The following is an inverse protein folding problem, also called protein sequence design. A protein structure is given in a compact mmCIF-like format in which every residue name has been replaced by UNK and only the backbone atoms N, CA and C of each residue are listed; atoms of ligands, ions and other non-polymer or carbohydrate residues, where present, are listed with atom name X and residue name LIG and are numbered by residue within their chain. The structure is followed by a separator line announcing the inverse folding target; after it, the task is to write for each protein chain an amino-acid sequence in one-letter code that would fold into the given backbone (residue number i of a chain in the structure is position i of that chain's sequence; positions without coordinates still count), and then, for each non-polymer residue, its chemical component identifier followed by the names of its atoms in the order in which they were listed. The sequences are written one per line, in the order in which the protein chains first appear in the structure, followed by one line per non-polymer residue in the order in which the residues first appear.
data_IF_591964249565
#
_entry.id   IF_591964249565
#
_cell.length_a   1.000
_cell.length_b   1.000
_cell.length_c   1.000
_cell.angle_alpha   90.00
_cell.angle_beta   90.00
_cell.angle_gamma   90.00
#
_symmetry.space_group_name_H-M   'P 1'
#
loop_
_entity.id
_entity.type
_entity.pdbx_description
1 polymer ?
#
# COMPACT_ATOMS: atom_id res chain seq x y z
N UNK A 1 -7.68 3.31 -1.73
CA UNK A 1 -7.84 4.91 -1.51
C UNK A 1 -8.10 5.56 -3.02
N UNK A 2 -8.71 6.71 -2.99
CA UNK A 2 -9.42 7.24 -4.21
C UNK A 2 -9.87 8.98 -3.60
N UNK A 3 -9.59 10.38 -4.47
CA UNK A 3 -8.40 10.34 -5.62
C UNK A 3 -7.10 9.71 -5.31
N UNK A 4 -6.34 9.23 -5.84
CA UNK A 4 -5.16 8.58 -5.49
C UNK A 4 -4.06 10.01 -5.93
N UNK A 5 -2.34 9.97 -5.26
CA UNK A 5 -2.08 10.48 -6.03
C UNK A 5 -2.06 12.13 -5.84
N UNK A 6 -1.23 12.87 -6.73
CA UNK A 6 -1.65 14.40 -6.28
C UNK A 6 -2.59 14.73 -7.16
N UNK A 7 -3.17 14.13 -7.92
CA UNK A 7 -5.07 14.16 -8.70
C UNK A 7 -6.17 14.60 -7.17
N UNK A 8 -5.75 13.73 -6.00
CA UNK A 8 -6.68 14.47 -4.96
C UNK A 8 -6.76 15.46 -4.67
N UNK A 9 -5.59 16.50 -4.49
CA UNK A 9 -5.48 18.24 -4.56
C UNK A 9 -5.80 18.74 -5.36
N UNK A 10 -6.11 18.46 -6.37
CA UNK A 10 -6.57 19.17 -8.20
C UNK A 10 -8.47 18.56 -7.86
N UNK A 11 -8.84 17.54 -7.48
CA UNK A 11 -10.29 17.33 -7.62
C UNK A 11 -11.07 17.86 -7.23
N UNK A 12 -12.04 18.17 -7.93
CA UNK A 12 -13.64 18.65 -6.80
C UNK A 12 -14.32 17.38 -7.26
N UNK A 13 -14.74 17.52 -5.96
CA UNK A 13 -15.62 16.07 -5.75
C UNK A 13 -16.79 16.29 -6.50
N UNK A 14 -17.70 17.12 -6.54
CA UNK A 14 -18.69 17.77 -6.95
C UNK A 14 -18.88 17.55 -8.62
N UNK A 15 -17.66 17.65 -9.38
CA UNK A 15 -17.59 17.27 -11.05
C UNK A 15 -17.81 15.98 -11.16
N UNK A 16 -17.83 15.30 -10.09
CA UNK A 16 -17.54 13.58 -10.32
C UNK A 16 -18.90 13.22 -10.08
N UNK A 17 -20.06 13.66 -9.66
CA UNK A 17 -21.53 13.13 -9.41
C UNK A 17 -22.49 13.83 -10.46
N UNK A 18 -23.81 12.91 -10.51
CA UNK A 18 -24.67 12.92 -11.26
C UNK A 18 -24.46 13.12 -12.59
N UNK A 19 -25.70 12.96 -13.64
CA UNK A 19 -25.40 12.60 -15.26
C UNK A 19 -24.29 12.69 -15.94
N UNK A 20 -23.39 11.43 -16.30
CA UNK A 20 -22.38 12.13 -17.44
C UNK A 20 -22.25 12.64 -18.01
N UNK A 21 -23.20 13.07 -18.62
CA UNK A 21 -23.59 14.16 -20.05
C UNK A 21 -23.21 15.64 -19.33
N UNK A 22 -23.55 15.64 -18.09
CA UNK A 22 -23.45 16.90 -17.05
C UNK A 22 -22.26 17.38 -16.56
N UNK A 23 -21.33 16.25 -16.23
CA UNK A 23 -19.85 16.69 -15.77
C UNK A 23 -19.14 17.79 -16.15
N UNK A 24 -18.42 18.14 -15.37
CA UNK A 24 -17.78 18.88 -16.88
C UNK A 24 -16.29 18.39 -16.41
N UNK A 25 -15.41 18.96 -17.36
CA UNK A 25 -14.08 18.13 -18.00
C UNK A 25 -13.19 18.87 -17.17
N UNK A 26 -11.91 18.41 -16.82
CA UNK A 26 -10.54 19.37 -16.44
C UNK A 26 -9.60 18.60 -17.02
N UNK A 27 -8.76 19.44 -16.81
CA UNK A 27 -6.88 19.19 -17.45
C UNK A 27 -5.97 18.19 -15.88
N UNK A 28 -5.91 17.36 -16.32
CA UNK A 28 -4.86 16.36 -15.27
C UNK A 28 -3.87 16.95 -14.99
N UNK A 29 -3.47 18.06 -14.72
CA UNK A 29 -2.06 18.52 -14.75
C UNK A 29 -0.88 18.17 -14.00
N UNK A 30 -0.65 16.92 -13.56
CA UNK A 30 0.54 15.93 -12.58
C UNK A 30 0.62 14.82 -13.60
N UNK A 31 -0.67 14.06 -14.26
CA UNK A 31 -0.47 13.23 -14.60
C UNK A 31 -0.65 13.00 -16.12
N UNK A 32 0.09 13.30 -16.91
CA UNK A 32 0.01 13.06 -18.73
C UNK A 32 -0.47 14.33 -19.28
N UNK A 33 -0.85 15.12 -18.74
CA UNK A 33 -1.46 16.52 -19.33
C UNK A 33 -2.93 16.21 -20.31
N UNK A 34 -3.83 15.06 -19.81
CA UNK A 34 -4.90 14.70 -20.49
C UNK A 34 -6.01 15.40 -19.92
N UNK A 35 -7.31 15.45 -20.56
CA UNK A 35 -8.40 15.71 -19.93
C UNK A 35 -9.37 14.98 -19.57
N UNK A 36 -9.46 14.82 -18.10
CA UNK A 36 -10.43 14.05 -17.26
C UNK A 36 -12.16 14.50 -17.41
N UNK A 37 -12.70 13.72 -17.54
CA UNK A 37 -13.90 13.62 -18.10
C UNK A 37 -15.30 13.25 -17.30
N UNK A 38 -14.26 13.16 -15.76
CA UNK A 38 -14.69 12.82 -14.53
C UNK A 38 -16.12 11.95 -14.71
N UNK A 39 -15.87 10.79 -15.39
CA UNK A 39 -16.44 9.44 -15.50
C UNK A 39 -16.62 8.40 -14.22
N UNK A 40 -15.36 8.62 -13.44
CA UNK A 40 -15.29 7.87 -12.37
C UNK A 40 -15.29 9.02 -11.18
N UNK A 41 -16.09 8.85 -9.92
CA UNK A 41 -16.41 9.87 -9.42
C UNK A 41 -17.00 9.17 -7.84
N UNK A 42 -17.50 9.56 -6.83
CA UNK A 42 -18.04 9.23 -5.80
C UNK A 42 -18.64 7.95 -5.55
N UNK A 43 -19.59 7.66 -7.21
CA UNK A 43 -20.53 6.59 -6.61
C UNK A 43 -20.14 5.44 -7.59
N UNK A 44 -19.45 5.78 -8.46
CA UNK A 44 -18.31 4.59 -9.41
C UNK A 44 -17.40 4.35 -7.98
N UNK A 45 -16.42 4.74 -7.54
CA UNK A 45 -15.68 4.51 -6.28
C UNK A 45 -16.55 3.94 -5.45
N UNK A 46 -17.28 4.34 -4.88
CA UNK A 46 -18.19 3.48 -3.41
C UNK A 46 -18.84 1.83 -4.25
N UNK A 47 -19.33 2.05 -5.70
CA UNK A 47 -20.00 1.00 -6.15
C UNK A 47 -18.72 0.03 -5.94
N UNK A 48 -17.54 0.52 -6.99
CA UNK A 48 -16.15 -0.59 -7.10
C UNK A 48 -16.30 -1.35 -5.68
N UNK A 49 -15.63 -0.48 -4.71
CA UNK A 49 -15.55 -0.65 -3.19
C UNK A 49 -16.64 -2.10 -2.86
N UNK A 50 -18.04 -2.21 -2.80
CA UNK A 50 -18.87 -2.59 -2.39
C UNK A 50 -18.93 -3.47 -3.54
N UNK A 51 -18.20 -3.76 -4.76
CA UNK A 51 -18.45 -5.15 -5.77
C UNK A 51 -17.23 -5.76 -5.09
N UNK A 52 -16.01 -5.65 -4.97
CA UNK A 52 -15.28 -6.23 -4.57
C UNK A 52 -14.95 -6.20 -2.81
N UNK A 53 -15.92 -6.06 -2.13
CA UNK A 53 -15.83 -6.24 -0.76
C UNK A 53 -14.76 -5.21 0.12
N UNK A 54 -14.49 -4.30 0.05
CA UNK A 54 -13.25 -3.48 0.11
C UNK A 54 -13.80 -2.19 0.96
N UNK A 55 -13.32 -1.86 2.02
CA UNK A 55 -13.34 -0.62 2.98
C UNK A 55 -12.42 0.36 2.03
N UNK A 56 -13.88 1.54 1.77
CA UNK A 56 -13.37 3.04 0.63
C UNK A 56 -12.66 3.71 1.78
N UNK A 57 -11.73 4.15 1.42
CA UNK A 57 -10.49 5.37 1.93
C UNK A 57 -10.59 6.35 1.01
N UNK A 58 -11.18 7.66 1.14
CA UNK A 58 -11.90 8.96 0.44
C UNK A 58 -9.99 9.72 0.50
N UNK A 59 -9.62 10.18 -0.16
CA UNK A 59 -8.59 11.23 0.12
C UNK A 59 -9.04 13.01 -0.59
N UNK A 60 -9.51 14.12 0.66
CA UNK A 60 -10.06 15.10 0.50
C UNK A 60 -8.76 15.76 -0.20
N UNK A 61 -9.62 16.79 -1.10
CA UNK A 61 -8.80 17.93 -1.86
C UNK A 61 -8.38 18.94 -0.18
N UNK A 62 -7.37 19.29 -0.20
CA UNK A 62 -6.70 20.42 0.99
C UNK A 62 -5.77 21.50 -0.13
N UNK A 63 -5.57 20.90 -1.14
CA UNK A 63 -4.14 22.10 -1.97
C UNK A 63 -5.07 23.28 -2.93
N UNK A 64 -6.30 22.77 -3.91
CA UNK A 64 -7.43 23.73 -4.35
C UNK A 64 -8.45 23.45 -4.06
N UNK A 65 -9.13 22.32 -3.01
CA UNK A 65 -10.58 23.08 -2.33
C UNK A 65 -10.40 23.47 -1.33
N UNK A 66 -11.78 23.61 -0.43
CA UNK A 66 -12.45 24.73 0.67
C UNK A 66 -12.60 23.49 1.61
N UNK A 67 -12.56 24.06 2.52
CA UNK A 67 -13.20 23.51 4.05
C UNK A 67 -14.71 22.76 3.61
N UNK A 68 -15.42 24.12 3.20
CA UNK A 68 -17.00 23.79 3.04
C UNK A 68 -17.17 22.87 1.92
N UNK A 69 -16.15 22.64 0.77
CA UNK A 69 -16.38 21.41 0.01
C UNK A 69 -16.17 19.80 0.84
N UNK A 70 -14.58 20.21 1.53
CA UNK A 70 -14.90 18.50 2.21
C UNK A 70 -15.98 18.02 3.06
N UNK A 71 -16.35 19.06 3.71
CA UNK A 71 -17.43 19.15 4.57
C UNK A 71 -18.80 17.93 4.07
N UNK A 72 -18.95 19.52 3.12
CA UNK A 72 -20.20 18.58 2.27
C UNK A 72 -20.02 17.12 1.77
N UNK A 73 -18.84 16.54 1.00
CA UNK A 73 -18.38 15.65 0.78
C UNK A 73 -18.87 14.37 1.87
N UNK A 74 -18.21 14.58 2.94
CA UNK A 74 -18.66 13.95 4.29
C UNK A 74 -20.16 13.40 4.26
N UNK A 75 -20.88 14.97 4.48
CA UNK A 75 -21.89 14.82 4.43
C UNK A 75 -22.94 14.27 3.36
N UNK A 76 -22.67 14.74 2.21
CA UNK A 76 -23.28 13.58 1.15
C UNK A 76 -23.11 12.28 0.88
N UNK A 77 -21.71 11.74 1.52
CA UNK A 77 -21.37 10.19 1.58
C UNK A 77 -22.10 9.74 2.80
N UNK A 78 -21.96 9.97 4.07
CA UNK A 78 -22.52 9.52 5.17
C UNK A 78 -23.76 10.10 5.91
N UNK A 79 -24.28 11.04 5.48
CA UNK A 79 -25.83 11.47 6.33
C UNK A 79 -26.73 11.21 5.71
N UNK A 80 -27.67 10.33 6.66
CA UNK A 80 -28.94 9.57 6.78
C UNK A 80 -30.09 10.27 6.73
N UNK A 81 -29.86 11.82 7.63
CA UNK A 81 -31.26 12.38 7.71
C UNK A 81 -31.24 13.67 6.24
N UNK A 82 -32.51 14.86 6.73
CA UNK A 82 -32.43 15.62 5.60
C UNK A 82 -31.77 16.74 5.46
N UNK A 83 -31.33 16.83 4.38
CA UNK A 83 -30.09 18.25 4.12
C UNK A 83 -30.11 18.67 2.79
N UNK A 84 -29.38 18.78 2.26
CA UNK A 84 -29.28 19.53 0.65
C UNK A 84 -28.08 18.56 -0.26
N UNK A 85 -27.36 17.60 0.66
CA UNK A 85 -25.95 16.78 0.52
C UNK A 85 -27.04 15.23 0.38
N UNK A 86 -27.65 15.40 1.21
CA UNK A 86 -28.37 13.60 1.43
C UNK A 86 -29.19 13.82 -0.04
N UNK A 87 -29.95 15.20 0.57
CA UNK A 87 -31.42 15.04 -1.03
C UNK A 87 -30.56 14.92 -2.17
N UNK A 88 -28.96 15.66 -2.77
CA UNK A 88 -28.61 15.75 -3.95
C UNK A 88 -28.01 14.15 -3.91
N UNK A 89 -27.67 13.08 -2.96
CA UNK A 89 -27.39 12.01 -3.33
C UNK A 89 -28.43 11.38 -3.78
N UNK A 90 -29.46 11.14 -2.90
CA UNK A 90 -30.70 10.65 -3.15
C UNK A 90 -31.26 11.12 -4.86
N UNK A 91 -30.92 12.17 -5.56
CA UNK A 91 -31.64 12.88 -6.71
C UNK A 91 -30.44 11.71 -7.71
N UNK A 92 -29.26 11.22 -7.17
CA UNK A 92 -28.19 10.99 -7.91
C UNK A 92 -28.10 9.81 -8.07
N UNK A 93 -29.41 9.14 -7.55
CA UNK A 93 -29.56 7.45 -7.50
C UNK A 93 -29.15 6.62 -6.42
N UNK A 94 -28.95 7.72 -5.40
CA UNK A 94 -28.74 6.86 -4.12
C UNK A 94 -29.17 6.88 -2.89
N UNK A 95 -30.37 6.67 -2.71
CA UNK A 95 -31.02 6.25 -1.68
C UNK A 95 -30.11 6.58 0.04
N UNK A 96 -29.97 5.26 0.06
CA UNK A 96 -29.13 5.20 1.53
C UNK A 96 -27.45 5.76 1.72
N UNK A 97 -26.89 6.28 2.43
CA UNK A 97 -25.91 6.84 2.57
C UNK A 97 -24.97 5.14 2.54
N UNK A 98 -23.69 5.65 2.21
CA UNK A 98 -22.44 4.96 2.46
C UNK A 98 -22.16 4.90 3.83
N UNK A 99 -21.26 3.85 3.81
CA UNK A 99 -20.37 3.82 5.25
C UNK A 99 -18.88 4.19 4.46
N UNK A 100 -18.41 5.26 5.55
CA UNK A 100 -17.42 5.53 5.27
C UNK A 100 -16.18 5.66 6.42
N UNK A 101 -15.16 4.85 6.44
CA UNK A 101 -14.39 4.42 7.85
C UNK A 101 -12.98 5.82 7.77
N UNK A 102 -12.35 5.44 6.37
CA UNK A 102 -11.07 6.11 6.38
C UNK A 102 -11.02 7.32 5.40
N UNK A 103 -10.56 8.86 5.77
CA UNK A 103 -10.58 10.09 5.03
C UNK A 103 -9.44 10.52 5.56
N UNK A 104 -8.54 10.37 4.18
CA UNK A 104 -7.42 11.46 4.17
C UNK A 104 -8.10 12.85 4.06
N UNK A 105 -6.80 13.86 4.56
CA UNK A 105 -7.48 15.31 4.49
C UNK A 105 -5.57 15.71 3.81
N UNK A 106 -5.95 15.86 2.41
CA UNK A 106 -4.56 16.13 1.62
C UNK A 106 -4.05 14.84 1.32
N UNK A 107 -3.20 15.28 -0.05
CA UNK A 107 -2.09 13.91 -0.14
C UNK A 107 -0.80 15.09 -0.90
N UNK A 108 0.40 14.45 0.29
CA UNK A 108 1.46 15.15 -0.64
C UNK A 108 1.15 16.52 -0.17
N UNK A 109 1.19 17.03 0.82
CA UNK A 109 0.81 18.27 0.74
C UNK A 109 2.18 19.35 1.18
N UNK A 110 3.44 18.51 1.00
CA UNK A 110 4.33 18.95 1.36
C UNK A 110 5.21 19.01 -0.27
N UNK A 111 4.45 18.17 -1.12
CA UNK A 111 5.00 18.09 -2.70
C UNK A 111 3.94 18.66 -3.61
N UNK A 112 3.72 18.19 -4.57
CA UNK A 112 2.41 18.31 -5.61
C UNK A 112 0.64 18.77 -4.72
N UNK A 113 0.92 18.12 -3.22
CA UNK A 113 -0.60 19.02 -2.49
C UNK A 113 -0.39 19.94 -1.94
N UNK A 114 0.50 21.04 -2.59
CA UNK A 114 0.24 22.60 -2.04
C UNK A 114 1.53 22.99 -1.81
N UNK A 115 3.10 22.06 -1.79
CA UNK A 115 3.91 22.67 -1.50
C UNK A 115 4.20 23.44 -0.31
N UNK A 116 3.28 22.60 0.57
CA UNK A 116 3.56 23.31 2.21
C UNK A 116 4.48 23.40 3.05
N UNK A 117 4.48 24.16 4.30
CA UNK A 117 5.91 23.50 4.96
C UNK A 117 4.92 23.25 6.14
N UNK A 118 5.43 22.20 7.11
CA UNK A 118 4.70 21.39 7.46
C UNK A 118 3.81 21.90 9.12
N UNK A 119 3.97 23.64 9.52
CA UNK A 119 3.82 24.33 10.43
C UNK A 119 2.42 24.85 9.62
N UNK A 120 2.39 25.00 8.41
CA UNK A 120 1.03 25.56 7.66
C UNK A 120 0.32 24.36 7.26
N UNK A 121 0.66 23.36 7.10
CA UNK A 121 0.28 21.69 6.87
C UNK A 121 -1.22 21.82 8.24
N UNK A 122 -0.24 21.73 9.18
CA UNK A 122 -0.38 21.43 10.73
C UNK A 122 -1.86 22.32 10.78
N UNK A 123 -1.73 23.72 10.58
CA UNK A 123 -2.77 24.76 10.31
C UNK A 123 -4.37 23.94 9.65
N UNK A 124 -3.76 23.92 8.44
CA UNK A 124 -4.60 24.05 7.82
C UNK A 124 -5.46 22.42 8.32
N UNK A 125 -4.38 20.89 8.19
CA UNK A 125 -5.47 20.42 9.11
C UNK A 125 -5.65 20.52 10.38
N UNK A 126 -5.90 21.23 11.22
CA UNK A 126 -6.57 21.40 12.10
C UNK A 126 -8.28 21.88 11.81
N UNK A 127 -7.73 23.10 10.36
CA UNK A 127 -9.10 23.43 9.89
C UNK A 127 -10.08 22.67 9.60
N UNK A 128 -9.12 22.20 8.10
CA UNK A 128 -9.79 21.01 7.86
C UNK A 128 -10.98 20.03 8.86
N UNK A 129 -9.98 19.29 9.45
CA UNK A 129 -10.23 18.22 10.61
C UNK A 129 -11.94 18.64 11.68
N UNK A 130 -11.83 19.87 11.92
CA UNK A 130 -12.30 20.46 12.53
C UNK A 130 -13.64 20.10 12.33
N UNK A 131 -14.24 20.56 10.97
CA UNK A 131 -15.49 20.51 9.59
C UNK A 131 -15.63 19.24 9.39
N UNK A 132 -14.44 18.23 9.83
CA UNK A 132 -15.21 16.26 9.75
C UNK A 132 -15.74 16.55 10.70
N UNK A 133 -17.20 16.08 9.95
CA UNK A 133 -17.99 15.57 11.22
C UNK A 133 -18.23 13.80 11.42
N UNK A 134 -18.83 12.91 12.23
CA UNK A 134 -19.56 12.01 12.42
C UNK A 134 -20.95 12.30 12.04
N UNK A 135 -21.52 11.32 11.14
CA UNK A 135 -23.03 11.75 11.13
C UNK A 135 -24.05 9.84 11.44
N UNK A 136 -25.04 10.18 12.17
CA UNK A 136 -25.37 9.27 12.33
C UNK A 136 -24.41 8.37 13.41
N UNK A 137 -24.68 6.97 12.65
CA UNK A 137 -23.68 6.13 13.09
C UNK A 137 -22.51 5.81 12.43
N UNK A 138 -21.98 6.55 11.38
CA UNK A 138 -20.88 6.55 11.13
C UNK A 138 -19.94 7.55 11.95
N UNK A 139 -18.30 6.85 11.90
CA UNK A 139 -17.12 7.13 12.60
C UNK A 139 -16.07 7.78 11.78
N UNK A 140 -15.69 8.53 11.27
CA UNK A 140 -14.54 9.17 10.14
C UNK A 140 -13.29 8.83 11.47
N UNK A 141 -12.68 7.88 10.36
CA UNK A 141 -11.01 7.68 10.86
C UNK A 141 -10.35 8.67 10.18
N UNK A 142 -9.58 9.77 10.58
CA UNK A 142 -9.06 11.16 10.13
C UNK A 142 -7.31 10.59 10.08
N UNK A 143 -7.17 10.65 8.54
CA UNK A 143 -5.62 10.07 8.30
C UNK A 143 -5.13 11.66 7.78
N UNK A 144 -4.12 12.62 8.54
CA UNK A 144 -3.21 13.56 7.84
C UNK A 144 -2.17 13.41 7.13
N UNK A 145 -2.12 13.86 6.07
CA UNK A 145 -0.43 13.83 5.29
C UNK A 145 0.49 13.75 6.38
N UNK A 146 0.92 12.61 5.65
CA UNK A 146 2.60 12.82 6.77
C UNK A 146 3.75 12.49 5.93
N UNK A 147 4.74 11.93 6.26
CA UNK A 147 5.81 12.70 5.94
C UNK A 147 6.40 12.14 4.49
N UNK A 148 7.18 12.53 3.38
CA UNK A 148 7.91 11.81 2.76
C UNK A 148 9.38 11.19 3.18
N UNK A 149 9.43 9.65 2.76
CA UNK A 149 10.33 9.40 3.33
C UNK A 149 11.04 9.26 4.51
N UNK A 150 12.19 9.79 5.19
CA UNK A 150 12.57 10.08 6.29
C UNK A 150 12.44 11.76 6.32
N UNK A 151 11.44 12.74 6.32
CA UNK A 151 11.21 13.48 6.68
C UNK A 151 10.52 13.47 7.74
N UNK A 152 11.77 12.94 9.35
CA UNK A 152 11.17 12.76 10.52
C UNK A 152 10.88 14.31 11.22
N UNK A 153 11.40 15.14 10.84
CA UNK A 153 10.62 16.50 11.43
C UNK A 153 9.17 16.82 10.69
N UNK A 154 8.65 16.74 10.25
CA UNK A 154 7.56 16.38 9.13
C UNK A 154 6.13 15.35 10.77
N UNK A 155 6.85 14.55 10.83
CA UNK A 155 6.50 13.66 11.76
C UNK A 155 6.48 14.23 13.03
N UNK A 156 7.42 14.54 13.56
CA UNK A 156 7.30 15.78 14.64
C UNK A 156 6.57 16.53 14.75
N UNK A 157 6.45 17.64 13.98
CA UNK A 157 5.53 18.60 14.24
C UNK A 157 3.94 18.09 14.22
N UNK A 158 3.37 17.17 12.85
CA UNK A 158 2.18 16.83 13.06
C UNK A 158 2.02 16.14 13.81
N UNK A 159 2.83 15.82 14.85
CA UNK A 159 2.44 14.68 16.39
C UNK A 159 2.41 15.60 17.57
N UNK A 160 3.19 16.74 17.52
CA UNK A 160 3.08 17.78 18.23
C UNK A 160 2.22 18.45 18.11
N UNK A 161 1.57 19.31 17.14
CA UNK A 161 0.95 20.29 17.06
C UNK A 161 -0.59 19.66 17.10
N UNK A 162 -0.83 19.03 15.94
CA UNK A 162 -2.23 18.01 15.74
C UNK A 162 -2.77 17.03 16.64
N UNK A 163 -1.79 15.68 16.91
CA UNK A 163 -1.69 14.39 16.69
C UNK A 163 -3.17 14.30 17.79
N UNK A 164 -3.79 14.86 18.79
CA UNK A 164 -4.87 15.05 19.46
C UNK A 164 -5.63 14.94 18.79
N UNK A 165 -5.71 15.15 17.24
CA UNK A 165 -7.33 15.25 16.02
C UNK A 165 -7.06 14.19 14.79
N UNK A 166 -5.81 13.67 14.66
CA UNK A 166 -5.83 12.82 14.21
C UNK A 166 -6.04 11.05 14.23
N UNK A 167 -6.44 9.91 13.37
CA UNK A 167 -6.60 8.55 14.09
C UNK A 167 -5.19 7.90 13.56
N UNK A 168 -4.61 8.73 12.16
CA UNK A 168 -3.57 8.18 11.42
C UNK A 168 -2.94 9.45 10.86
N UNK A 169 -1.51 9.11 10.06
CA UNK A 169 -0.76 9.60 9.92
C UNK A 169 0.11 9.23 8.60
N UNK A 170 -0.29 9.78 7.39
CA UNK A 170 -0.19 8.90 6.43
C UNK A 170 1.49 8.58 6.54
N UNK A 171 2.37 7.49 5.54
CA UNK A 171 3.69 8.01 5.11
C UNK A 171 3.66 7.17 3.72
N UNK A 172 4.65 8.09 2.93
CA UNK A 172 4.97 7.46 1.80
C UNK A 172 6.69 7.44 1.33
N UNK A 173 6.92 5.92 0.58
CA UNK A 173 8.14 5.56 0.45
C UNK A 173 7.94 4.83 -0.81
N UNK A 174 9.10 5.45 -2.08
CA UNK A 174 9.18 4.49 -3.30
C UNK A 174 10.36 3.78 -3.05
N UNK A 175 10.63 2.44 -3.79
CA UNK A 175 12.01 1.92 -3.66
C UNK A 175 12.36 2.16 -5.62
N UNK A 176 13.62 2.88 -5.28
CA UNK A 176 13.77 2.97 -6.65
C UNK A 176 15.24 2.33 -6.98
N UNK A 177 15.59 1.46 -8.06
CA UNK A 177 16.74 0.82 -8.34
C UNK A 177 18.01 1.68 -8.26
N UNK A 178 18.01 2.98 -9.01
CA UNK A 178 18.79 3.92 -8.80
C UNK A 178 18.75 4.91 -8.51
N UNK A 179 18.98 6.35 -8.98
CA UNK A 179 18.28 7.95 -9.02
C UNK A 179 17.00 8.07 -9.45
N UNK A 180 16.54 8.85 -8.75
CA UNK A 180 15.45 9.46 -9.22
C UNK A 180 15.33 9.58 -10.15
N UNK A 181 16.15 10.37 -10.93
CA UNK A 181 16.09 11.05 -12.45
C UNK A 181 16.07 9.90 -13.25
N UNK A 182 16.71 9.19 -13.13
CA UNK A 182 16.89 7.57 -13.86
C UNK A 182 16.57 6.27 -12.81
N UNK A 183 15.50 5.68 -13.38
CA UNK A 183 15.19 5.02 -11.83
C UNK A 183 15.80 3.73 -12.25
N UNK A 184 15.48 3.39 -13.32
CA UNK A 184 16.15 1.91 -14.35
C UNK A 184 14.87 1.31 -14.79
N UNK A 185 15.05 0.45 -15.64
CA UNK A 185 14.26 -0.29 -16.81
C UNK A 185 13.37 -1.47 -15.56
N UNK A 186 12.23 -1.76 -16.08
CA UNK A 186 11.50 -2.44 -15.10
C UNK A 186 11.88 -4.19 -15.13
N UNK A 187 12.34 -4.14 -16.84
CA UNK A 187 12.55 -5.83 -16.90
C UNK A 187 14.23 -5.71 -17.80
N UNK A 188 14.38 -4.77 -17.91
CA UNK A 188 16.05 -4.66 -18.31
C UNK A 188 16.89 -4.80 -17.41
N UNK A 189 17.04 -5.15 -16.14
CA UNK A 189 18.21 -4.74 -15.13
C UNK A 189 19.10 -5.74 -14.76
N UNK A 190 20.42 -5.20 -14.20
CA UNK A 190 21.68 -6.02 -13.85
C UNK A 190 21.76 -6.28 -12.22
N UNK A 191 22.20 -7.50 -12.03
CA UNK A 191 22.49 -7.83 -10.77
C UNK A 191 22.50 -6.46 -9.52
N UNK A 192 22.95 -5.80 -10.26
CA UNK A 192 23.33 -4.59 -9.58
C UNK A 192 22.14 -3.66 -8.81
N UNK A 193 21.11 -3.55 -10.01
CA UNK A 193 20.16 -2.75 -9.47
C UNK A 193 19.28 -4.27 -9.01
N UNK A 194 18.61 -4.99 -9.03
CA UNK A 194 18.35 -6.23 -8.19
C UNK A 194 18.86 -6.05 -6.64
N UNK A 195 20.22 -6.36 -6.27
CA UNK A 195 20.44 -5.87 -4.94
C UNK A 195 19.92 -4.45 -4.62
N UNK A 196 20.29 -3.36 -5.01
CA UNK A 196 20.47 -2.21 -4.93
C UNK A 196 18.62 -2.06 -4.81
N UNK A 197 17.90 -2.87 -5.03
CA UNK A 197 16.24 -2.49 -4.95
C UNK A 197 16.12 -3.17 -3.47
N UNK A 198 16.51 -4.59 -3.39
CA UNK A 198 16.14 -5.21 -2.43
C UNK A 198 17.11 -4.40 -0.82
N UNK A 199 18.04 -4.34 -0.78
CA UNK A 199 18.78 -3.35 -0.25
C UNK A 199 17.74 -1.94 0.36
N UNK A 200 16.96 -0.99 -0.91
CA UNK A 200 16.15 -0.21 -0.61
C UNK A 200 15.32 -0.53 -0.37
N UNK A 201 14.62 -1.83 -0.82
CA UNK A 201 13.24 -2.41 0.27
C UNK A 201 13.24 -2.29 1.38
N UNK A 202 14.56 -2.82 2.29
CA UNK A 202 14.62 -2.96 3.64
C UNK A 202 14.90 -1.68 4.32
N UNK A 203 14.84 -0.22 3.76
CA UNK A 203 15.07 0.89 4.10
C UNK A 203 13.85 1.29 4.85
N UNK A 204 12.51 0.82 4.60
CA UNK A 204 10.97 0.59 5.24
C UNK A 204 11.06 -0.31 6.48
N UNK A 205 12.38 -1.06 6.84
CA UNK A 205 12.36 -1.12 8.42
C UNK A 205 13.22 -0.36 9.31
N UNK A 206 13.79 0.90 8.61
CA UNK A 206 14.04 2.29 9.41
C UNK A 206 13.26 3.15 9.88
N UNK A 207 12.74 3.22 8.28
CA UNK A 207 11.50 4.39 7.95
C UNK A 207 10.31 4.20 9.28
N UNK A 208 9.56 3.10 9.39
CA UNK A 208 8.57 2.97 9.75
C UNK A 208 9.00 2.88 11.40
N UNK A 209 10.27 2.01 11.86
CA UNK A 209 10.95 2.28 13.23
C UNK A 209 10.83 3.66 13.88
N UNK A 210 11.70 4.62 13.13
CA UNK A 210 12.01 5.75 13.74
C UNK A 210 10.66 7.13 13.03
N UNK A 211 10.28 6.66 12.42
CA UNK A 211 8.79 7.44 12.53
C UNK A 211 7.96 6.81 13.62
N UNK A 212 7.78 5.92 14.47
CA UNK A 212 6.76 5.30 15.34
C UNK A 212 7.93 5.37 16.48
N UNK A 213 9.14 5.62 16.56
CA UNK A 213 9.77 6.35 17.85
C UNK A 213 9.34 7.68 17.63
N UNK A 214 9.05 8.67 17.35
CA UNK A 214 8.83 9.94 17.26
C UNK A 214 7.38 9.76 17.70
N UNK A 215 6.73 9.14 16.85
CA UNK A 215 5.11 9.13 17.50
C UNK A 215 5.00 8.62 18.42
N UNK A 216 5.81 7.90 19.68
CA UNK A 216 5.54 7.32 20.94
C UNK A 216 6.01 8.20 21.80
N UNK A 217 6.70 8.97 21.74
CA UNK A 217 6.39 10.36 21.80
C UNK A 217 5.82 11.31 22.33
N UNK A 218 4.90 10.76 21.52
CA UNK A 218 3.36 12.00 21.74
C UNK A 218 2.46 11.51 21.99
N UNK A 219 2.17 9.90 21.06
CA UNK A 219 1.00 9.21 21.76
C UNK A 219 1.68 7.44 21.86
N UNK A 220 1.93 7.71 23.47
CA UNK A 220 2.82 6.47 23.62
C UNK A 220 1.93 5.15 23.69
N UNK A 221 0.71 4.95 23.68
CA UNK A 221 -0.44 4.25 23.86
C UNK A 221 -0.75 3.63 22.42
N UNK A 222 -0.18 4.54 21.00
CA UNK A 222 -0.10 3.84 20.08
C UNK A 222 -1.85 3.77 19.65
N UNK A 223 -2.69 5.17 19.60
CA UNK A 223 -3.98 5.22 18.97
C UNK A 223 -3.59 5.94 18.17
N UNK A 224 -2.90 6.64 17.31
CA UNK A 224 -2.86 6.85 16.03
C UNK A 224 -1.65 5.98 15.31
N UNK A 225 -2.55 5.59 14.10
CA UNK A 225 -1.88 4.37 13.34
C UNK A 225 -0.95 5.35 12.51
N UNK A 226 0.22 4.75 12.33
CA UNK A 226 1.04 4.75 10.99
C UNK A 226 0.55 4.21 9.59
N UNK A 227 0.13 5.20 8.78
CA UNK A 227 -0.64 4.79 7.48
C UNK A 227 0.14 4.68 6.36
N UNK A 228 0.52 3.83 5.73
CA UNK A 228 1.93 3.55 4.52
C UNK A 228 0.92 3.29 3.62
N UNK A 229 0.23 4.06 3.13
CA UNK A 229 -0.72 4.52 1.91
C UNK A 229 -0.20 4.70 1.02
N UNK A 230 1.42 5.07 0.67
CA UNK A 230 1.63 4.87 -0.81
C UNK A 230 2.86 4.40 -0.65
N UNK A 231 3.18 3.29 -1.02
CA UNK A 231 4.83 2.65 -1.76
C UNK A 231 4.78 1.54 -2.91
N UNK A 232 5.64 1.16 -3.09
CA UNK A 232 6.02 0.22 -3.90
C UNK A 232 7.79 0.65 -5.16
N UNK A 233 7.34 0.59 -5.91
CA UNK A 233 8.45 0.20 -7.33
C UNK A 233 8.27 1.45 -8.04
N UNK A 234 8.74 2.32 -8.27
CA UNK A 234 9.06 3.20 -9.38
C UNK A 234 10.21 3.23 -10.21
N UNK A 235 9.94 2.65 -11.61
CA UNK A 235 10.64 2.66 -12.67
C UNK A 235 10.87 3.51 -13.49
N UNK A 236 11.47 3.55 -14.47
CA UNK A 236 11.04 4.58 -16.11
C UNK A 236 9.81 3.62 -16.52
N UNK A 237 9.01 4.30 -16.91
CA UNK A 237 7.97 4.19 -17.85
C UNK A 237 8.33 2.95 -18.90
N UNK A 238 7.70 2.14 -19.48
CA UNK A 238 7.66 1.39 -20.47
C UNK A 238 7.51 2.26 -21.23
N UNK A 239 8.91 1.73 -22.22
CA UNK A 239 8.65 2.36 -23.71
C UNK A 239 7.69 2.64 -24.74
N UNK A 240 7.10 3.80 -25.39
CA UNK A 240 5.93 3.97 -26.18
C UNK A 240 4.86 4.28 -25.41
N UNK A 241 4.61 4.58 -24.01
CA UNK A 241 3.60 5.02 -23.33
C UNK A 241 3.85 6.40 -23.08
N UNK A 242 2.53 6.67 -22.84
CA UNK A 242 2.75 8.22 -21.84
C UNK A 242 3.42 8.03 -20.67
N UNK A 243 4.60 8.62 -20.53
CA UNK A 243 5.68 9.28 -18.94
C UNK A 243 4.48 9.98 -18.22
N UNK A 244 3.80 10.16 -18.58
CA UNK A 244 2.47 10.54 -16.76
C UNK A 244 1.94 9.42 -17.18
N UNK A 245 1.43 8.97 -17.52
CA UNK A 245 0.71 7.42 -16.88
C UNK A 245 1.53 6.47 -16.19
N UNK A 246 2.51 6.63 -16.07
CA UNK A 246 3.54 5.82 -14.72
C UNK A 246 3.71 4.32 -15.39
N UNK A 247 2.91 3.84 -16.54
CA UNK A 247 2.84 2.47 -17.03
C UNK A 247 4.23 1.58 -16.61
N UNK A 248 4.56 0.49 -15.72
CA UNK A 248 5.54 -0.40 -15.88
C UNK A 248 5.19 -1.67 -15.36
N UNK A 249 5.75 -2.64 -16.21
CA UNK A 249 5.79 -3.91 -16.01
C UNK A 249 6.30 -4.35 -14.45
N UNK A 250 6.02 -5.56 -14.01
CA UNK A 250 6.01 -6.41 -12.51
C UNK A 250 6.44 -7.56 -12.95
N UNK A 251 7.68 -7.39 -12.19
CA UNK A 251 8.75 -8.71 -12.33
C UNK A 251 8.63 -9.64 -10.78
N UNK A 252 9.15 -10.49 -10.97
CA UNK A 252 9.61 -11.42 -9.57
C UNK A 252 10.12 -10.49 -8.64
N UNK A 253 11.03 -9.36 -9.16
CA UNK A 253 11.84 -8.48 -8.25
C UNK A 253 10.81 -7.66 -7.41
N UNK A 254 9.66 -7.21 -8.45
CA UNK A 254 8.59 -6.83 -7.41
C UNK A 254 7.76 -7.62 -6.53
N UNK A 255 7.32 -9.22 -6.75
CA UNK A 255 6.78 -9.99 -5.61
C UNK A 255 7.68 -9.63 -4.91
N UNK A 256 8.88 -9.72 -4.37
CA UNK A 256 9.71 -9.76 -3.30
C UNK A 256 10.03 -8.06 -2.89
N UNK A 257 10.02 -6.90 -3.25
CA UNK A 257 9.57 -6.13 -3.02
C UNK A 257 8.40 -6.11 -2.23
N UNK A 258 7.28 -6.48 -2.63
CA UNK A 258 5.84 -6.34 -2.01
C UNK A 258 6.15 -7.38 -0.90
N UNK A 259 6.26 -8.65 -1.28
CA UNK A 259 6.58 -9.75 0.37
C UNK A 259 7.49 -9.09 1.57
N UNK A 260 8.49 -8.30 1.03
CA UNK A 260 9.38 -7.70 2.06
C UNK A 260 8.70 -6.58 3.08
N UNK A 261 8.34 -5.77 2.38
CA UNK A 261 7.90 -4.87 3.10
C UNK A 261 6.43 -5.06 3.65
N UNK A 262 5.44 -6.45 3.34
CA UNK A 262 4.08 -6.79 3.69
C UNK A 262 4.91 -7.90 5.28
N UNK A 263 6.10 -8.22 4.90
CA UNK A 263 6.61 -8.68 6.53
C UNK A 263 6.64 -7.70 7.60
N UNK A 264 7.61 -6.50 7.22
CA UNK A 264 7.93 -5.44 7.87
C UNK A 264 6.30 -4.39 8.06
N UNK A 265 5.62 -4.12 7.77
CA UNK A 265 4.24 -3.96 7.56
C UNK A 265 3.90 -4.88 9.05
N UNK A 266 3.45 -6.04 8.54
CA UNK A 266 2.68 -7.43 9.94
C UNK A 266 3.72 -7.21 11.10
N UNK A 267 5.39 -6.90 10.82
CA UNK A 267 6.23 -7.18 11.82
C UNK A 267 5.93 -5.68 12.79
N UNK A 268 5.22 -4.59 12.44
CA UNK A 268 5.12 -3.47 13.40
C UNK A 268 3.79 -2.80 13.07
N UNK A 269 2.58 -4.27 13.26
CA UNK A 269 1.26 -3.85 13.51
C UNK A 269 0.90 -3.00 14.65
N UNK A 270 1.77 -3.07 15.50
CA UNK A 270 1.28 -2.28 16.52
C UNK A 270 1.30 -0.93 16.12
N UNK A 271 1.60 -0.43 15.36
CA UNK A 271 1.92 1.13 14.49
C UNK A 271 1.19 1.24 13.61
N UNK A 272 1.84 0.16 12.28
CA UNK A 272 1.32 -0.09 11.14
C UNK A 272 -0.02 0.10 10.99
N UNK A 273 -1.31 0.32 10.70
CA UNK A 273 -2.17 0.04 10.83
C UNK A 273 -2.91 0.11 9.49
N UNK A 274 -2.45 0.50 8.83
CA UNK A 274 -2.90 0.34 6.84
C UNK A 274 -1.69 0.26 6.10
N UNK A 275 -1.66 -0.42 4.93
CA UNK A 275 -0.91 -0.08 3.61
C UNK A 275 -1.18 -0.27 2.15
N UNK A 276 -1.02 0.44 1.87
CA UNK A 276 -1.69 1.08 0.46
C UNK A 276 -0.74 0.73 -0.82
N UNK A 277 -0.25 -0.33 -1.51
CA UNK A 277 0.38 -0.29 -2.89
C UNK A 277 0.24 0.84 -3.98
N UNK A 278 0.46 1.57 -4.48
CA UNK A 278 0.51 2.05 -5.69
C UNK A 278 1.28 1.27 -6.50
N UNK A 279 -0.14 1.03 -7.45
CA UNK A 279 -1.34 0.63 -7.47
C UNK A 279 -2.12 -0.03 -7.81
N UNK A 280 -2.99 -0.34 -7.98
CA UNK A 280 -4.31 -1.31 -7.88
C UNK A 280 -3.93 -1.38 -9.30
N UNK A 281 -3.95 -0.44 -10.96
CA UNK A 281 -4.20 -0.40 -12.16
C UNK A 281 -3.44 -0.25 -13.06
N UNK A 282 -2.25 -0.65 -14.00
CA UNK A 282 -1.84 0.19 -14.81
C UNK A 282 -0.91 1.11 -14.51
N UNK A 283 -0.66 1.48 -13.33
CA UNK A 283 0.23 2.40 -12.64
C UNK A 283 1.10 1.88 -11.58
N UNK A 284 2.39 2.38 -11.58
CA UNK A 284 3.84 2.20 -11.12
C UNK A 284 3.74 0.71 -10.75
N UNK A 285 4.12 -0.18 -9.35
CA UNK A 285 4.44 -1.74 -8.71
C UNK A 285 2.75 -2.03 -8.75
N UNK A 286 1.47 -1.91 -10.27
CA UNK A 286 0.27 -2.28 -10.43
C UNK A 286 0.02 -3.84 -9.73
N UNK A 287 -1.45 -4.36 -9.13
CA UNK A 287 -1.22 -5.97 -9.26
C UNK A 287 -2.45 -6.14 -10.18
N UNK A 288 -2.61 -5.33 -11.13
CA UNK A 288 -3.17 -5.53 -12.28
C UNK A 288 -2.95 -4.72 -13.30
N UNK A 289 -2.33 -5.49 -14.49
CA UNK A 289 -2.22 -4.99 -15.86
C UNK A 289 -3.30 -4.98 -16.61
N UNK A 290 -4.18 -4.30 -17.73
CA UNK A 290 -5.12 -4.47 -18.49
C UNK A 290 -4.59 -3.90 -20.12
N UNK A 291 -5.03 -4.33 -20.98
CA UNK A 291 -5.24 -3.90 -22.61
C UNK A 291 -6.26 -4.03 -22.93
N UNK A 292 -6.95 -3.22 -23.46
CA UNK A 292 -8.29 -2.95 -24.07
C UNK A 292 -9.38 -4.17 -23.42
N UNK A 293 -9.58 -5.08 -23.82
CA UNK A 293 -10.63 -6.53 -22.96
C UNK A 293 -9.89 -7.19 -22.08
N UNK A 294 -8.09 -7.30 -22.23
CA UNK A 294 -7.47 -8.37 -21.78
C UNK A 294 -7.37 -8.05 -20.30
N UNK A 295 -6.83 -8.97 -19.27
CA UNK A 295 -6.40 -8.44 -17.58
C UNK A 295 -5.49 -9.33 -17.69
N UNK A 296 -4.52 -8.83 -16.91
CA UNK A 296 -3.80 -10.00 -16.62
C UNK A 296 -3.53 -9.85 -14.75
N UNK A 297 -2.69 -10.98 -14.28
CA UNK A 297 -2.30 -10.53 -12.90
C UNK A 297 -0.97 -10.41 -12.80
N UNK A 298 -0.37 -9.11 -11.82
CA UNK A 298 1.20 -9.70 -11.74
C UNK A 298 1.87 -10.42 -10.49
N UNK A 299 3.08 -10.43 -10.53
CA UNK A 299 3.48 -11.28 -9.55
C UNK A 299 3.44 -10.64 -8.22
N UNK A 300 2.91 -9.25 -8.04
CA UNK A 300 3.05 -8.54 -7.30
C UNK A 300 1.49 -8.65 -6.83
N UNK A 301 0.70 -8.94 -7.52
CA UNK A 301 -0.65 -9.63 -6.95
C UNK A 301 -1.00 -10.72 -5.94
N UNK A 302 0.16 -11.85 -6.95
CA UNK A 302 0.25 -12.91 -6.12
C UNK A 302 0.86 -13.20 -4.90
N UNK A 303 1.16 -12.24 -4.86
CA UNK A 303 2.03 -12.16 -3.35
C UNK A 303 1.11 -11.58 -2.32
N UNK A 304 -0.15 -10.12 -2.75
CA UNK A 304 -1.01 -9.89 -1.60
C UNK A 304 -2.10 -11.27 -1.95
N UNK A 305 -2.04 -12.03 -2.60
CA UNK A 305 -3.34 -13.22 -2.47
C UNK A 305 -2.67 -14.20 -1.53
N UNK A 306 -1.52 -14.02 -1.54
CA UNK A 306 -0.87 -15.53 -0.60
C UNK A 306 -0.69 -14.76 0.70
N UNK A 307 -0.62 -13.53 1.32
CA UNK A 307 0.06 -12.84 2.47
C UNK A 307 -1.75 -12.59 2.89
N UNK A 308 -2.61 -12.60 2.43
CA UNK A 308 -4.41 -12.09 3.10
C UNK A 308 -4.33 -13.30 4.17
N UNK A 309 -3.44 -14.26 4.42
CA UNK A 309 -3.91 -15.02 5.57
C UNK A 309 -3.25 -14.37 7.07
N UNK A 310 -2.73 -13.65 6.61
CA UNK A 310 -2.04 -12.65 7.82
C UNK A 310 -3.42 -11.50 8.42
N UNK A 311 -4.29 -11.10 7.97
CA UNK A 311 -5.71 -10.18 7.79
C UNK A 311 -6.30 -11.25 9.06
N UNK A 312 -6.28 -10.13 9.95
CA UNK A 312 -7.65 -10.18 10.90
C UNK A 312 -6.71 -11.35 11.84
N UNK A 313 -5.68 -11.91 11.60
CA UNK A 313 -4.05 -12.65 12.53
C UNK A 313 -3.85 -12.22 13.60
N UNK A 314 -3.68 -12.35 14.49
CA UNK A 314 -2.66 -12.18 15.60
C UNK A 314 -0.67 -12.27 15.31
N UNK A 315 -0.01 -11.20 15.49
CA UNK A 315 1.28 -11.51 15.08
C UNK A 315 1.77 -12.69 15.71
N UNK A 316 2.47 -13.57 15.11
CA UNK A 316 3.54 -13.98 15.90
C UNK A 316 5.01 -13.24 16.09
N UNK A 317 6.17 -12.99 17.37
CA UNK A 317 6.92 -12.52 17.60
C UNK A 317 8.35 -13.41 16.64
N UNK A 318 8.97 -13.01 15.39
CA UNK A 318 9.78 -13.84 14.69
C UNK A 318 11.31 -13.04 15.18
N UNK A 319 12.28 -14.12 15.11
CA UNK A 319 13.55 -14.24 15.33
C UNK A 319 14.32 -14.78 14.14
N UNK A 320 14.91 -13.73 13.49
CA UNK A 320 16.02 -14.87 12.53
C UNK A 320 17.06 -14.25 12.70
N UNK A 321 18.04 -15.76 12.30
CA UNK A 321 19.60 -15.21 12.42
C UNK A 321 19.66 -16.10 10.82
N UNK A 322 19.95 -15.19 9.63
CA UNK A 322 19.97 -15.00 8.42
C UNK A 322 21.37 -15.14 7.62
N UNK A 323 21.55 -16.07 6.73
CA UNK A 323 22.47 -15.73 6.13
C UNK A 323 22.88 -14.10 5.16
N UNK A 324 23.75 -13.66 4.71
CA UNK A 324 24.09 -12.54 3.86
C UNK A 324 24.00 -12.81 2.11
N UNK A 325 23.16 -12.02 2.19
CA UNK A 325 22.83 -12.05 0.23
C UNK A 325 24.07 -10.43 0.41
N UNK A 326 25.35 -11.02 -0.77
CA UNK A 326 26.25 -9.91 -1.11
C UNK A 326 26.61 -9.29 -2.13
N UNK A 327 26.76 -8.18 -2.16
CA UNK A 327 26.86 -7.90 -3.71
C UNK A 327 28.14 -6.45 -3.70
N UNK A 328 29.47 -6.97 -4.02
CA UNK A 328 30.62 -5.67 -3.71
C UNK A 328 30.65 -6.32 -2.44
N UNK A 329 30.92 -4.68 -1.69
CA UNK A 329 31.04 -4.59 -0.16
C UNK A 329 30.36 -4.39 0.44
N UNK A 330 28.41 -4.52 -0.04
CA UNK A 330 27.55 -4.47 0.88
C UNK A 330 27.23 -5.84 0.95
N UNK A 331 26.34 -5.87 1.87
CA UNK A 331 25.56 -6.75 2.63
C UNK A 331 24.03 -6.41 3.06
N UNK A 332 23.43 -7.31 2.27
CA UNK A 332 21.93 -7.61 3.61
C UNK A 332 21.49 -8.76 3.86
N UNK A 333 20.73 -8.85 4.18
CA UNK A 333 19.95 -10.06 5.02
C UNK A 333 19.49 -10.96 3.85
N UNK A 334 20.03 -12.55 3.77
CA UNK A 334 18.94 -12.89 2.88
C UNK A 334 17.66 -13.03 3.14
N UNK A 335 17.40 -13.20 3.76
CA UNK A 335 16.02 -13.52 4.18
C UNK A 335 15.10 -12.60 4.77
N UNK A 336 13.71 -12.25 4.66
CA UNK A 336 12.98 -11.60 5.18
C UNK A 336 11.50 -12.73 5.74
N UNK A 337 10.87 -12.09 6.86
CA UNK A 337 10.09 -13.18 7.67
C UNK A 337 9.06 -12.41 8.28
N UNK A 338 8.02 -12.69 8.35
CA UNK A 338 6.56 -12.51 9.83
C UNK A 338 6.06 -13.97 9.80
N UNK A 339 5.29 -14.04 10.74
CA UNK A 339 4.24 -14.90 11.55
C UNK A 339 3.47 -14.26 12.10
N UNK A 340 1.65 -15.16 11.89
CA UNK A 340 0.52 -15.02 12.29
C UNK A 340 0.19 -16.06 13.04
N UNK A 341 -0.74 -15.88 13.83
CA UNK A 341 -1.78 -16.91 13.94
C UNK A 341 -2.98 -16.87 13.51
N UNK A 342 -3.63 -17.18 12.93
CA UNK A 342 -5.12 -16.62 12.31
C UNK A 342 -6.25 -17.48 13.84
N UNK A 343 -7.39 -16.83 13.11
CA UNK A 343 -8.47 -17.39 14.37
C UNK A 343 -9.01 -18.88 14.34
N UNK A 344 -8.58 -19.13 13.46
CA UNK A 344 -8.60 -21.50 13.31
C UNK A 344 -7.69 -21.73 14.61
N UNK A 345 -6.43 -21.17 14.88
CA UNK A 345 -5.29 -21.70 15.21
C UNK A 345 -4.08 -22.06 14.65
N UNK A 346 -4.44 -21.53 13.38
CA UNK A 346 -2.90 -21.86 12.00
C UNK A 346 -2.10 -20.93 12.30
N UNK A 347 -0.82 -21.72 12.32
CA UNK A 347 0.12 -20.64 11.74
C UNK A 347 -0.05 -20.48 10.42
N UNK A 348 0.98 -19.26 10.41
CA UNK A 348 1.32 -18.68 8.92
C UNK A 348 2.83 -18.30 9.46
N UNK A 349 3.51 -18.51 8.07
CA UNK A 349 4.83 -18.25 7.80
C UNK A 349 5.27 -17.84 6.50
N UNK A 350 5.25 -16.03 6.48
CA UNK A 350 5.58 -15.80 4.88
C UNK A 350 7.07 -15.36 4.93
N UNK A 351 7.97 -16.25 4.11
CA UNK A 351 9.33 -16.00 3.80
C UNK A 351 9.87 -15.50 2.45
N UNK A 352 10.59 -14.18 2.35
CA UNK A 352 11.44 -14.03 1.24
C UNK A 352 12.74 -14.15 0.97
N UNK A 353 13.47 -15.06 0.11
CA UNK A 353 14.54 -15.32 -0.12
C UNK A 353 15.35 -14.36 -1.02
N UNK A 354 15.64 -12.94 -0.73
CA UNK A 354 16.24 -12.07 -1.98
C UNK A 354 17.68 -12.07 -2.26
N UNK A 355 18.10 -13.22 -2.65
CA UNK A 355 19.32 -13.67 -3.51
C UNK A 355 18.53 -13.82 -4.88
N UNK A 356 18.75 -13.25 -5.49
CA UNK A 356 19.14 -14.10 -7.40
C UNK A 356 19.63 -15.30 -7.46
N UNK A 357 20.68 -15.68 -7.15
CA UNK A 357 21.30 -17.14 -7.13
C UNK A 357 21.07 -18.21 -6.45
N UNK A 358 20.78 -17.54 -4.91
CA UNK A 358 21.23 -18.84 -3.75
C UNK A 358 20.22 -19.06 -2.93
N UNK A 359 20.13 -20.23 -3.05
CA UNK A 359 19.21 -20.89 -2.48
C UNK A 359 19.48 -20.63 -0.24
N UNK A 360 18.51 -20.63 -0.12
CA UNK A 360 18.41 -20.71 1.71
C UNK A 360 18.22 -21.69 2.65
N UNK A 361 18.87 -21.97 3.39
CA UNK A 361 18.52 -23.40 4.08
C UNK A 361 17.60 -22.93 5.28
N UNK A 362 16.55 -22.79 5.68
CA UNK A 362 16.10 -22.64 7.63
C UNK A 362 15.34 -23.93 8.05
N UNK A 363 15.91 -23.23 8.93
CA UNK A 363 15.65 -24.47 10.30
C UNK A 363 14.52 -23.60 11.47
N UNK A 364 13.41 -23.63 11.43
CA UNK A 364 12.07 -22.69 12.24
C UNK A 364 11.49 -23.44 13.64
N UNK A 365 12.48 -22.89 14.82
CA UNK A 365 11.71 -23.51 15.72
C UNK A 365 10.49 -22.75 16.24
N UNK A 366 9.45 -23.69 16.46
CA UNK A 366 8.21 -23.11 17.02
C UNK A 366 7.83 -23.75 18.59
N UNK A 367 7.39 -22.48 18.82
CA UNK A 367 7.20 -22.46 20.17
C UNK A 367 5.91 -22.25 20.85
N UNK A 368 5.42 -22.97 22.06
CA UNK A 368 3.80 -22.85 22.70
C UNK A 368 3.72 -23.60 22.42
N UNK A 369 3.31 -24.79 21.03
CA UNK A 369 2.09 -25.82 21.08
C UNK A 369 2.83 -27.09 20.78
N UNK A 370 2.13 -28.04 20.15
CA UNK A 370 2.79 -29.05 19.39
C UNK A 370 2.18 -29.25 17.85
N UNK A 371 2.74 -28.95 16.97
CA UNK A 371 2.93 -28.99 15.09
C UNK A 371 3.08 -30.19 14.67
N UNK A 372 2.14 -30.78 14.14
CA UNK A 372 1.91 -31.73 13.21
C UNK A 372 2.63 -32.16 11.91
N UNK A 373 1.88 -30.84 11.60
CA UNK A 373 2.22 -30.85 9.70
C UNK A 373 2.37 -29.17 9.02
N UNK A 374 2.94 -29.43 8.39
CA UNK A 374 3.32 -28.15 7.21
C UNK A 374 2.66 -27.81 5.67
N UNK A 375 2.60 -26.91 5.65
CA UNK A 375 2.09 -27.05 3.93
C UNK A 375 2.43 -26.10 3.53
N UNK A 376 2.97 -25.99 2.34
CA UNK A 376 2.91 -24.13 1.48
C UNK A 376 2.80 -23.65 0.19
N UNK A 377 2.69 -23.32 0.00
CA UNK A 377 2.51 -22.16 -1.61
C UNK A 377 3.98 -21.23 -1.65
N UNK A 378 4.27 -21.43 -3.00
CA UNK A 378 5.39 -20.51 -3.61
C UNK A 378 5.27 -19.74 -4.81
N UNK A 379 5.78 -18.71 -4.54
CA UNK A 379 6.06 -17.83 -5.87
C UNK A 379 7.02 -17.39 -6.16
N UNK A 380 8.29 -18.17 -7.48
CA UNK A 380 9.38 -17.98 -7.46
C UNK A 380 9.55 -17.96 -8.84
N UNK A 381 10.36 -18.11 -9.67
CA UNK A 381 10.64 -17.64 -11.31
C UNK A 381 12.49 -17.81 -11.87
N UNK A 382 12.17 -18.61 -13.06
CA UNK A 382 13.65 -19.02 -13.57
C UNK A 382 14.82 -17.70 -13.58
N UNK A 383 14.41 -16.73 -13.74
CA UNK A 383 15.01 -15.54 -14.01
C UNK A 383 14.48 -14.20 -13.33
N UNK A 384 15.42 -13.32 -12.86
CA UNK A 384 15.11 -11.87 -11.97
C UNK A 384 13.79 -11.21 -12.90
N UNK A 385 14.13 -11.23 -13.81
CA UNK A 385 12.94 -10.37 -14.79
C UNK A 385 11.82 -10.69 -15.61
N UNK A 386 11.54 -12.17 -14.89
CA UNK A 386 10.09 -12.91 -15.38
C UNK A 386 9.40 -12.21 -14.96
N UNK A 387 8.58 -12.08 -15.73
CA UNK A 387 6.85 -11.23 -15.59
C UNK A 387 5.57 -11.70 -16.30
N UNK A 388 4.82 -11.57 -16.29
CA UNK A 388 3.13 -11.77 -16.94
C UNK A 388 3.18 -10.77 -18.35
N UNK A 389 2.93 -11.55 -18.99
CA UNK A 389 2.47 -10.73 -20.32
C UNK A 389 1.02 -10.99 -20.73
N UNK A 390 0.68 -10.12 -21.92
CA UNK A 390 -0.83 -10.56 -22.31
C UNK A 390 -0.93 -11.76 -23.16
N UNK A 391 0.56 -12.17 -23.43
CA UNK A 391 0.77 -13.78 -24.33
C UNK A 391 0.67 -14.35 -23.59
N UNK A 392 1.50 -14.47 -22.24
CA UNK A 392 1.91 -15.33 -21.50
C UNK A 392 1.61 -14.96 -19.58
N UNK A 393 0.25 -15.05 -19.54
CA UNK A 393 -0.31 -14.28 -18.49
C UNK A 393 -0.07 -15.56 -17.03
N UNK A 394 0.42 -15.99 -17.08
CA UNK A 394 0.69 -17.26 -16.11
C UNK A 394 1.87 -17.59 -16.19
N UNK A 395 3.22 -17.20 -16.43
CA UNK A 395 4.57 -17.26 -16.53
C UNK A 395 4.84 -17.18 -15.40
N UNK A 396 4.53 -16.47 -14.62
CA UNK A 396 4.99 -16.56 -12.80
C UNK A 396 3.45 -16.25 -12.34
N UNK A 397 3.58 -17.55 -10.88
CA UNK A 397 2.45 -17.75 -11.04
C UNK A 397 2.82 -18.77 -9.80
N UNK A 398 1.74 -18.81 -8.36
CA UNK A 398 1.64 -19.45 -7.08
C UNK A 398 1.58 -20.98 -7.35
N UNK A 399 2.62 -21.69 -6.84
CA UNK A 399 2.45 -23.61 -6.78
C UNK A 399 2.36 -23.80 -5.25
N UNK A 400 1.78 -25.03 -5.11
CA UNK A 400 2.00 -25.80 -4.41
C UNK A 400 3.67 -25.86 -3.74
N UNK A 401 4.33 -25.70 -2.46
CA UNK A 401 5.58 -25.87 -2.38
C UNK A 401 5.46 -27.24 -0.88
N UNK A 402 6.28 -28.03 -1.70
CA UNK A 402 6.33 -29.70 -0.70
C UNK A 402 7.84 -29.79 -0.27
N UNK A 403 8.60 -28.61 -0.18
CA UNK A 403 9.58 -28.47 0.43
C UNK A 403 9.76 -28.07 1.39
N UNK A 404 9.25 -28.39 2.45
CA UNK A 404 8.89 -28.48 4.07
C UNK A 404 8.75 -29.16 4.82
N UNK A 405 9.77 -30.11 6.16
CA UNK A 405 8.83 -31.11 6.77
C UNK A 405 8.82 -30.07 8.02
N UNK A 406 8.05 -30.82 8.59
CA UNK A 406 8.17 -30.31 10.30
C UNK A 406 8.62 -32.12 11.55
N UNK A 407 9.21 -31.83 12.52
CA UNK A 407 9.64 -32.64 13.33
C UNK A 407 9.90 -31.68 14.40
N UNK A 408 9.19 -32.60 15.31
CA UNK A 408 9.67 -32.11 16.94
C UNK A 408 9.28 -30.64 16.69
N UNK A 409 8.40 -30.14 16.78
CA UNK A 409 8.07 -28.93 16.31
C UNK A 409 9.47 -27.79 15.47
N UNK A 410 10.07 -28.01 15.02
CA UNK A 410 11.13 -27.68 14.06
C UNK A 410 10.69 -27.86 12.61
N UNK A 411 10.98 -27.11 11.60
CA UNK A 411 10.42 -26.65 10.05
C UNK A 411 11.94 -26.84 9.87
N UNK A 412 12.04 -27.41 8.63
CA UNK A 412 12.67 -27.88 7.81
C UNK A 412 13.01 -27.15 6.64
N UNK A 413 13.21 -26.21 5.56
CA UNK A 413 12.75 -26.34 4.51
C UNK A 413 14.08 -25.49 3.48
N UNK A 414 14.42 -26.41 2.23
CA UNK A 414 15.23 -25.40 1.44
C UNK A 414 14.21 -24.62 0.43
N UNK A 415 15.08 -23.22 0.64
CA UNK A 415 13.96 -21.88 0.38
C UNK A 415 14.62 -21.50 -1.42
N UNK A 416 14.05 -21.97 -2.38
CA UNK A 416 14.93 -21.20 -3.46
C UNK A 416 15.37 -20.14 -3.47
N UNK A 417 16.12 -19.46 -4.59
CA UNK A 417 16.67 -18.14 -4.61
C UNK A 417 15.09 -17.17 -5.49
N UNK A 418 15.38 -16.10 -5.36
CA UNK A 418 14.12 -15.52 -5.30
C UNK A 418 12.54 -15.80 -5.43
N UNK A 419 12.30 -16.15 -4.34
CA UNK A 419 11.25 -16.86 -3.81
C UNK A 419 10.63 -16.04 -2.85
N UNK A 420 9.44 -15.84 -2.86
CA UNK A 420 8.24 -15.60 -1.69
C UNK A 420 7.66 -17.34 -1.72
N UNK A 421 7.47 -17.49 -0.14
CA UNK A 421 6.79 -18.83 0.46
C UNK A 421 6.21 -18.60 1.65
N UNK A 422 4.73 -19.00 1.58
CA UNK A 422 3.73 -18.41 2.62
C UNK A 422 3.46 -20.32 3.26
N UNK A 423 4.04 -20.49 4.23
CA UNK A 423 3.30 -21.52 5.23
C UNK A 423 2.27 -22.10 5.61
N UNK A 424 1.79 -23.08 5.81
CA UNK A 424 0.37 -23.03 6.97
C UNK A 424 0.86 -24.33 7.83
N UNK A 425 1.06 -24.09 9.25
CA UNK A 425 1.26 -24.79 9.82
C UNK A 425 0.00 -25.35 11.17
N UNK A 426 -0.10 -26.66 11.01
CA UNK A 426 -0.98 -27.31 12.36
C UNK A 426 -0.88 -28.34 13.20
#
# INVERSE_FOLDING_TARGET
SWPGGCFADEYHWMDGIGPYENRPKMVNTHWGGVTEDNSFGTHEFMRFCELIGAEPYICGNVGSGTVREMQQWIEYITFDGESPMSNLRKANGREEPWKLTYFGVGNENWGCGGNMRVEYYADEYRRYATYIRNFGGNRVYKIACGPNTDDYHWTEVMMKEVGYRMQGLSLHYYTVPNEWRNKGSATDFTEAEWFSTMKKTLYMEELVTKHSTIMDRYDPDKRIGLIVDEWGTWYNVEPGTNPGFLYQQNTIRDALVAGVNLNIFNNHCDRVQMANIAQLINVLQSVILTEGEKMILTPTYHVFSMYKVHQDAELLPVTIDSGEYRFGDNAIPQVSASASVDGEGKIHISLCNLSHESSAQISCSLRGGNYTSVSGTILTAPAMNAHNTFEAPENVKPKAFDGASIKDNTIELSMPAMSVIVLEIR
#
